data_IF_951440742965
#
_entry.id   IF_951440742965
#
_cell.length_a   1.000
_cell.length_b   1.000
_cell.length_c   1.000
_cell.angle_alpha   90.00
_cell.angle_beta   90.00
_cell.angle_gamma   90.00
#
_symmetry.space_group_name_H-M   'P 1'
#
loop_
_entity.id
_entity.type
_entity.pdbx_description
1 polymer ?
#
# COMPACT_ATOMS: atom_id res chain seq x y z
N UNK A 1 25.26 25.52 -11.09
CA UNK A 1 26.04 23.83 -11.68
C UNK A 1 26.03 23.40 -10.14
N UNK A 2 25.48 23.17 -9.53
CA UNK A 2 25.66 22.51 -7.70
C UNK A 2 24.54 21.92 -7.00
N UNK A 3 23.40 21.85 -7.70
CA UNK A 3 22.10 21.24 -6.79
C UNK A 3 22.18 19.93 -7.27
N UNK A 4 22.45 19.21 -7.58
CA UNK A 4 22.40 17.72 -8.21
C UNK A 4 23.16 16.75 -7.36
N UNK A 5 23.80 17.32 -6.01
CA UNK A 5 24.55 16.08 -5.28
C UNK A 5 24.07 15.81 -3.94
N UNK A 6 22.98 16.39 -3.40
CA UNK A 6 22.14 16.01 -2.01
C UNK A 6 21.27 14.57 -2.35
N UNK A 7 20.28 14.79 -3.48
CA UNK A 7 20.07 13.33 -3.28
C UNK A 7 20.07 12.22 -3.64
N UNK A 8 21.33 11.92 -4.41
CA UNK A 8 22.52 10.87 -4.57
C UNK A 8 23.09 9.76 -3.81
N UNK A 9 23.45 10.81 -2.69
CA UNK A 9 24.10 10.27 -1.37
C UNK A 9 23.30 9.78 -0.69
N UNK A 10 22.09 9.96 -0.26
CA UNK A 10 20.89 9.25 0.66
C UNK A 10 20.81 8.06 0.00
N UNK A 11 20.36 7.55 -1.10
CA UNK A 11 20.03 6.49 -1.97
C UNK A 11 21.06 5.62 -2.22
N UNK A 12 22.59 5.88 -2.00
CA UNK A 12 24.03 4.79 -2.18
C UNK A 12 24.03 4.49 -0.61
N UNK A 13 23.24 4.32 -0.01
CA UNK A 13 23.54 3.72 1.12
C UNK A 13 22.51 2.54 1.29
N UNK A 14 21.35 2.74 0.47
CA UNK A 14 20.43 1.46 0.81
C UNK A 14 20.61 0.27 -0.26
N UNK A 15 20.80 -0.97 0.04
CA UNK A 15 20.83 -2.10 -0.90
C UNK A 15 19.63 -1.68 -2.01
N UNK A 16 19.81 -2.16 -3.07
CA UNK A 16 19.21 -2.02 -4.20
C UNK A 16 17.64 -2.28 -3.89
N UNK A 17 17.55 -3.51 -3.53
CA UNK A 17 16.27 -3.81 -3.16
C UNK A 17 15.35 -3.66 -1.98
N UNK A 18 16.11 -3.39 -1.42
CA UNK A 18 15.76 -2.31 -0.18
C UNK A 18 15.04 -1.55 -0.64
N UNK A 19 15.77 -0.50 -1.03
CA UNK A 19 15.24 0.86 -2.16
C UNK A 19 14.31 0.12 -2.77
N UNK A 20 13.49 -0.31 -3.73
CA UNK A 20 12.84 -1.25 -4.38
C UNK A 20 11.62 -1.39 -3.38
N UNK A 21 11.92 -1.83 -2.45
CA UNK A 21 10.24 -2.30 -1.74
C UNK A 21 9.95 -1.27 -0.90
N UNK A 22 11.11 -0.24 -0.90
CA UNK A 22 10.43 1.30 -0.19
C UNK A 22 9.30 1.50 -0.81
N UNK A 23 10.17 1.74 -2.11
CA UNK A 23 8.98 2.47 -3.28
C UNK A 23 7.81 1.69 -3.43
N UNK A 24 8.15 0.33 -3.41
CA UNK A 24 6.79 -0.32 -3.71
C UNK A 24 5.82 0.07 -2.89
N UNK A 25 6.05 -0.22 -1.36
CA UNK A 25 5.38 0.42 -0.51
C UNK A 25 4.79 1.86 -0.46
N UNK A 26 5.49 2.81 -0.47
CA UNK A 26 5.43 4.25 -0.97
C UNK A 26 4.03 4.42 -2.29
N UNK A 27 4.49 3.85 -2.90
CA UNK A 27 3.04 3.92 -4.24
C UNK A 27 1.63 3.30 -4.13
N UNK A 28 1.66 1.96 -3.19
CA UNK A 28 0.73 1.40 -2.64
C UNK A 28 -0.09 2.07 -2.15
N UNK A 29 0.93 2.65 -0.83
CA UNK A 29 0.09 3.58 0.29
C UNK A 29 -0.88 5.01 -0.28
N UNK A 30 0.14 5.09 -1.26
CA UNK A 30 -0.24 6.70 -1.71
C UNK A 30 -1.15 6.60 -2.94
N UNK A 31 -1.30 5.46 -3.24
CA UNK A 31 -2.46 5.33 -4.30
C UNK A 31 -3.81 4.66 -3.33
N UNK A 32 -3.71 3.82 -2.51
CA UNK A 32 -4.64 3.43 -1.51
C UNK A 32 -5.53 4.63 -0.97
N UNK A 33 -4.38 5.52 -0.21
CA UNK A 33 -5.32 6.95 0.50
C UNK A 33 -5.75 7.73 -0.63
N UNK A 34 -5.24 8.01 -2.10
CA UNK A 34 -5.43 8.71 -2.75
C UNK A 34 -6.77 8.38 -3.54
N UNK A 35 -6.82 7.27 -4.03
CA UNK A 35 -7.80 6.49 -4.60
C UNK A 35 -9.62 6.57 -3.50
N UNK A 36 -9.26 6.26 -2.00
CA UNK A 36 -10.24 6.98 -1.40
C UNK A 36 -10.94 8.13 -1.71
N UNK A 37 -10.31 9.43 -1.92
CA UNK A 37 -11.02 10.43 -2.54
C UNK A 37 -10.98 10.94 -1.23
N UNK A 38 -10.63 11.22 -0.06
CA UNK A 38 -10.20 11.57 1.21
C UNK A 38 -9.03 12.25 1.52
N UNK A 39 -7.97 11.71 0.59
CA UNK A 39 -6.35 12.16 0.96
C UNK A 39 -5.96 12.60 -0.58
N UNK A 40 -5.03 13.62 -0.35
CA UNK A 40 -4.35 13.97 -1.85
C UNK A 40 -2.68 13.96 -0.68
N UNK A 41 -1.67 13.57 -1.85
CA UNK A 41 -0.15 13.54 -1.71
C UNK A 41 0.39 15.38 -1.89
N UNK A 42 0.93 15.39 -1.11
CA UNK A 42 1.62 16.79 -1.55
C UNK A 42 2.99 16.22 -2.70
N UNK A 43 3.41 16.92 -3.06
CA UNK A 43 4.45 16.71 -4.40
C UNK A 43 5.68 16.81 -3.45
N UNK A 44 6.58 15.62 -4.04
CA UNK A 44 7.82 15.67 -3.30
C UNK A 44 8.98 16.44 -3.33
N UNK A 45 8.60 17.43 -4.37
CA UNK A 45 9.27 18.26 -4.48
C UNK A 45 9.70 19.70 -3.89
N UNK A 46 8.16 19.62 -3.10
CA UNK A 46 7.92 20.94 -2.07
C UNK A 46 8.42 20.15 -0.48
N UNK A 47 9.28 18.69 -0.26
CA UNK A 47 9.70 18.75 0.91
C UNK A 47 11.28 19.33 1.50
N UNK A 48 10.67 20.06 2.57
CA UNK A 48 12.20 21.17 2.91
C UNK A 48 13.09 19.68 3.73
N UNK A 49 12.82 18.83 4.40
CA UNK A 49 12.93 17.81 4.81
C UNK A 49 12.93 16.43 4.24
N UNK A 50 14.12 15.70 3.97
CA UNK A 50 14.52 14.45 3.07
C UNK A 50 15.18 13.44 4.31
N UNK A 51 15.39 13.78 5.73
CA UNK A 51 15.92 13.17 6.56
C UNK A 51 15.07 11.98 6.81
N UNK A 52 15.82 10.68 7.19
CA UNK A 52 14.92 9.84 8.08
C UNK A 52 14.25 10.06 8.94
N UNK A 53 12.58 10.34 8.95
CA UNK A 53 11.99 11.11 10.18
C UNK A 53 11.28 9.97 10.71
N UNK A 54 11.81 8.53 10.36
CA UNK A 54 11.52 7.39 11.57
C UNK A 54 12.74 7.65 12.86
N UNK A 55 13.51 8.51 12.12
CA UNK A 55 14.55 8.04 14.13
C UNK A 55 14.72 9.27 14.56
N UNK A 56 14.06 10.77 13.89
CA UNK A 56 14.26 11.91 14.28
C UNK A 56 12.67 12.50 13.72
N UNK A 57 12.36 13.10 14.88
CA UNK A 57 11.07 14.20 15.67
C UNK A 57 11.72 15.09 14.33
N UNK A 58 10.06 14.85 13.64
CA UNK A 58 9.93 15.75 12.18
C UNK A 58 9.73 17.59 12.98
N UNK A 59 10.45 18.75 12.10
CA UNK A 59 10.63 19.84 12.16
C UNK A 59 8.78 20.26 11.78
N UNK A 60 7.72 20.45 12.35
CA UNK A 60 6.44 20.42 12.19
C UNK A 60 6.41 21.55 11.22
N UNK A 61 7.00 22.90 11.64
CA UNK A 61 7.11 24.02 11.39
C UNK A 61 7.25 24.03 9.20
N UNK A 62 7.83 23.41 8.96
CA UNK A 62 8.33 23.09 7.45
C UNK A 62 7.15 21.94 6.36
N UNK A 63 6.68 21.40 7.63
CA UNK A 63 5.53 20.45 6.92
C UNK A 63 4.38 22.00 6.57
N UNK A 64 4.02 22.18 7.91
CA UNK A 64 2.85 22.89 7.48
C UNK A 64 3.00 24.49 6.78
N UNK A 65 4.29 25.12 6.27
CA UNK A 65 4.31 25.41 5.18
C UNK A 65 3.86 25.23 3.56
N UNK A 66 4.10 24.08 3.46
CA UNK A 66 3.30 22.86 2.36
C UNK A 66 2.28 22.70 2.50
N UNK A 67 1.41 23.10 3.74
CA UNK A 67 -0.18 22.47 3.94
C UNK A 67 -0.56 21.10 4.07
N UNK A 68 0.95 20.16 4.74
CA UNK A 68 0.64 18.74 4.89
C UNK A 68 0.02 18.56 6.55
N UNK A 69 -1.20 18.29 6.70
CA UNK A 69 -1.56 17.70 7.71
C UNK A 69 -1.63 16.67 8.67
N UNK A 70 -1.03 15.45 7.41
CA UNK A 70 -0.47 14.20 8.51
C UNK A 70 1.14 14.30 7.53
N UNK A 71 1.47 13.71 8.40
CA UNK A 71 3.09 12.77 7.74
C UNK A 71 3.11 11.66 7.94
N UNK A 72 2.79 10.97 6.79
CA UNK A 72 3.86 9.87 7.07
C UNK A 72 5.53 9.20 7.05
N UNK A 73 6.05 9.00 7.70
CA UNK A 73 7.44 8.49 7.52
C UNK A 73 7.44 7.08 7.58
N UNK A 74 8.31 6.05 6.79
CA UNK A 74 8.57 4.89 6.49
C UNK A 74 10.12 4.64 6.45
N UNK A 75 10.91 3.71 7.28
CA UNK A 75 11.61 3.01 6.94
C UNK A 75 11.77 1.54 6.18
N UNK A 76 12.51 1.02 5.38
CA UNK A 76 12.86 0.12 5.14
C UNK A 76 14.09 -1.02 5.15
N UNK A 77 14.38 -2.01 5.98
CA UNK A 77 15.68 -2.36 6.68
C UNK A 77 15.96 -4.05 5.96
N UNK A 78 16.80 -4.66 5.35
CA UNK A 78 16.82 -5.73 5.15
C UNK A 78 17.48 -6.40 6.79
N UNK A 79 16.80 -7.92 7.65
CA UNK A 79 17.25 -8.31 8.95
C UNK A 79 17.58 -10.01 8.67
N UNK A 80 18.05 -10.47 9.33
CA UNK A 80 17.97 -12.05 9.52
C UNK A 80 16.71 -12.71 8.72
N UNK A 81 15.66 -11.84 9.63
CA UNK A 81 14.23 -13.10 9.70
C UNK A 81 13.75 -12.10 8.63
N UNK A 82 14.02 -11.16 7.84
CA UNK A 82 13.34 -10.83 6.71
C UNK A 82 13.22 -9.23 6.33
N UNK A 83 12.10 -8.68 6.10
CA UNK A 83 12.70 -7.32 5.19
C UNK A 83 11.83 -6.87 6.71
N UNK A 84 12.27 -5.62 7.69
CA UNK A 84 11.50 -4.97 8.56
C UNK A 84 11.23 -3.56 7.73
N UNK A 85 10.16 -3.13 7.96
CA UNK A 85 9.15 -1.79 8.26
C UNK A 85 9.28 -1.40 9.43
N UNK A 86 9.40 0.13 9.35
CA UNK A 86 9.30 0.57 10.41
C UNK A 86 8.50 2.26 10.22
N UNK A 87 7.47 2.63 10.76
CA UNK A 87 6.70 3.61 10.26
C UNK A 87 6.10 4.61 11.33
N UNK A 88 6.13 5.44 11.24
CA UNK A 88 5.21 6.73 11.59
C UNK A 88 4.60 7.80 11.16
N UNK A 89 3.33 8.03 12.02
CA UNK A 89 2.38 8.37 11.61
C UNK A 89 2.50 10.28 12.65
N UNK A 90 2.01 11.55 12.30
CA UNK A 90 1.71 12.06 12.68
C UNK A 90 0.93 13.39 12.30
N UNK A 91 0.24 13.71 13.01
CA UNK A 91 -0.16 15.17 13.04
C UNK A 91 -0.02 16.40 13.12
N UNK A 92 0.91 16.97 12.02
CA UNK A 92 1.59 17.98 11.58
C UNK A 92 1.06 19.31 12.28
N UNK A 93 -0.62 19.49 12.45
CA UNK A 93 -0.74 20.77 13.01
C UNK A 93 -0.81 20.91 13.91
N UNK A 94 -1.00 19.40 15.41
CA UNK A 94 -1.22 19.81 16.18
C UNK A 94 0.34 18.50 17.14
N UNK A 95 1.58 18.48 16.13
CA UNK A 95 2.98 18.05 16.25
C UNK A 95 2.94 17.13 17.11
N UNK A 96 1.84 16.42 16.70
CA UNK A 96 1.84 14.58 17.43
C UNK A 96 2.02 13.86 16.66
N UNK A 97 2.71 12.66 17.03
CA UNK A 97 2.64 11.47 16.71
C UNK A 97 1.16 10.45 17.35
N UNK A 98 0.69 9.98 16.18
CA UNK A 98 -0.22 9.39 16.21
C UNK A 98 -0.57 7.62 16.19
N UNK A 99 0.59 7.31 15.55
CA UNK A 99 0.45 5.61 15.40
C UNK A 99 2.52 5.60 14.84
N UNK A 100 2.69 4.19 15.67
CA UNK A 100 4.22 4.09 15.59
C UNK A 100 3.86 2.60 15.02
N UNK A 101 4.17 1.86 14.13
CA UNK A 101 4.25 0.90 13.70
C UNK A 101 5.79 0.29 13.71
N UNK A 102 6.24 -1.33 13.92
CA UNK A 102 7.62 -2.16 13.64
C UNK A 102 7.03 -3.48 13.13
N UNK A 103 6.96 -3.68 11.74
CA UNK A 103 6.81 -4.92 11.15
C UNK A 103 7.93 -5.55 10.71
N UNK A 104 7.85 -7.70 11.01
CA UNK A 104 8.78 -8.11 9.70
C UNK A 104 8.17 -8.45 8.66
N UNK A 105 8.36 -8.42 8.04
CA UNK A 105 8.02 -9.36 6.58
C UNK A 105 8.57 -10.37 5.79
N UNK A 106 8.30 -11.35 6.01
CA UNK A 106 9.33 -12.85 6.25
C UNK A 106 9.39 -13.03 4.21
N UNK A 107 8.99 -12.81 3.81
CA UNK A 107 8.65 -13.05 2.71
C UNK A 107 8.72 -11.60 1.44
N UNK A 108 9.49 -11.44 0.50
CA UNK A 108 9.34 -9.99 -0.44
C UNK A 108 7.56 -10.25 -0.93
N UNK A 109 7.03 -11.61 -1.35
CA UNK A 109 6.02 -11.49 -1.89
C UNK A 109 4.84 -11.08 -1.11
N UNK A 110 4.86 -10.93 0.51
CA UNK A 110 4.12 -10.42 1.21
C UNK A 110 4.16 -8.88 1.04
N UNK A 111 4.99 -7.79 0.51
CA UNK A 111 5.15 -6.42 0.60
C UNK A 111 4.09 -5.48 -0.04
N UNK A 112 3.18 -6.08 -0.61
CA UNK A 112 2.20 -5.92 -1.37
C UNK A 112 1.08 -5.40 -0.11
N UNK A 113 0.85 -6.71 0.16
CA UNK A 113 -0.31 -7.16 1.03
C UNK A 113 0.02 -6.34 2.47
N UNK A 114 1.43 -5.80 2.73
CA UNK A 114 1.23 -5.00 3.84
C UNK A 114 1.58 -3.79 3.50
N UNK A 115 1.65 -3.16 2.14
CA UNK A 115 1.28 -2.06 1.58
C UNK A 115 -0.10 -1.63 1.94
N UNK A 116 -0.90 -2.48 1.91
CA UNK A 116 -2.40 -2.67 2.23
C UNK A 116 -2.87 -2.45 3.41
N UNK A 117 -2.15 -3.33 3.99
CA UNK A 117 -2.02 -3.66 5.74
C UNK A 117 -2.12 -2.02 6.18
N UNK A 118 -0.87 -1.39 6.19
CA UNK A 118 -0.76 0.14 6.66
C UNK A 118 -1.25 1.03 6.05
N UNK A 119 -2.13 0.91 4.76
CA UNK A 119 -2.69 1.98 4.06
C UNK A 119 -4.12 1.73 4.95
N UNK A 120 -4.76 0.30 5.79
CA UNK A 120 -6.00 0.54 6.42
C UNK A 120 -5.78 1.47 7.70
N UNK A 121 -4.23 0.69 8.53
CA UNK A 121 -4.14 1.38 9.69
C UNK A 121 -3.83 3.14 9.33
N UNK A 122 -3.16 3.73 8.44
CA UNK A 122 -3.48 4.99 8.45
C UNK A 122 -5.02 5.30 8.26
N UNK A 123 -5.16 5.30 7.11
CA UNK A 123 -7.04 5.30 7.09
C UNK A 123 -7.40 5.32 8.79
N UNK A 124 -7.51 4.24 9.36
CA UNK A 124 -8.30 3.71 10.57
C UNK A 124 -8.26 5.22 11.37
N UNK A 125 -6.21 5.36 11.29
CA UNK A 125 -5.97 6.71 12.64
C UNK A 125 -6.61 7.63 12.30
N UNK A 126 -6.65 8.39 10.81
CA UNK A 126 -6.67 9.95 10.57
C UNK A 126 -8.40 9.99 10.64
N UNK A 127 -9.19 8.80 9.72
CA UNK A 127 -10.61 8.92 10.12
C UNK A 127 -11.69 8.41 11.29
N UNK A 128 -10.57 7.42 11.79
CA UNK A 128 -11.61 6.64 12.70
C UNK A 128 -12.53 5.97 12.17
N UNK A 129 -12.39 5.43 10.74
CA UNK A 129 -13.25 4.27 9.61
C UNK A 129 -12.74 3.33 9.80
N UNK A 130 -12.77 1.69 10.06
CA UNK A 130 -12.12 0.42 9.53
C UNK A 130 -11.83 0.73 8.13
N UNK A 131 -10.46 0.66 7.83
CA UNK A 131 -9.80 0.18 6.66
C UNK A 131 -10.21 -0.79 5.44
N UNK A 132 -9.75 -0.97 4.44
CA UNK A 132 -11.11 -1.62 3.52
C UNK A 132 -9.52 -1.92 2.45
N UNK A 133 -8.34 -1.77 2.39
CA UNK A 133 -7.50 -1.56 1.48
C UNK A 133 -6.58 -3.20 0.92
N UNK A 134 -6.70 -3.92 2.18
CA UNK A 134 -6.41 -5.24 2.05
C UNK A 134 -7.46 -6.32 2.30
N UNK A 135 -8.31 -5.77 1.38
CA UNK A 135 -10.26 -6.43 0.89
C UNK A 135 -9.44 -6.99 -0.33
N UNK A 136 -10.30 -8.08 -1.22
CA UNK A 136 -10.36 -9.00 -2.65
C UNK A 136 -11.32 -8.71 -2.94
N UNK A 137 -11.53 -8.61 -4.40
CA UNK A 137 -12.63 -9.06 -5.31
C UNK A 137 -12.66 -10.37 -5.70
N UNK A 138 -13.69 -10.75 -5.80
CA UNK A 138 -14.03 -12.10 -6.99
C UNK A 138 -14.94 -11.77 -8.07
N UNK A 139 -14.79 -12.13 -9.13
CA UNK A 139 -15.49 -11.39 -10.25
C UNK A 139 -15.36 -12.61 -11.06
N UNK A 140 -16.43 -13.10 -11.64
CA UNK A 140 -16.57 -13.73 -13.01
C UNK A 140 -15.69 -13.33 -14.48
N UNK A 141 -14.46 -13.36 -14.91
CA UNK A 141 -13.77 -13.24 -15.89
C UNK A 141 -14.67 -13.28 -17.05
N UNK A 142 -14.60 -13.09 -18.42
CA UNK A 142 -15.43 -13.68 -19.14
C UNK A 142 -14.40 -13.25 -20.28
N UNK A 143 -14.35 -14.68 -21.76
CA UNK A 143 -13.42 -14.51 -22.60
C UNK A 143 -13.85 -15.35 -23.73
N UNK A 144 -13.93 -14.48 -25.14
CA UNK A 144 -13.89 -15.39 -26.24
C UNK A 144 -15.49 -14.91 -26.82
N UNK A 145 -15.75 -14.96 -28.34
CA UNK A 145 -17.11 -14.73 -28.54
C UNK A 145 -18.00 -14.77 -28.02
N UNK A 146 -19.67 -14.27 -28.52
CA UNK A 146 -20.61 -14.51 -27.51
C UNK A 146 -21.15 -15.58 -27.11
N UNK A 147 -21.24 -16.51 -28.50
CA UNK A 147 -21.06 -17.90 -28.95
C UNK A 147 -20.54 -18.91 -28.15
N UNK A 148 -19.62 -18.57 -27.39
CA UNK A 148 -18.23 -19.70 -27.11
C UNK A 148 -17.85 -18.73 -25.90
N UNK A 149 -18.32 -18.23 -24.90
CA UNK A 149 -17.76 -17.55 -23.87
C UNK A 149 -17.15 -18.84 -23.13
N UNK A 150 -16.02 -18.73 -22.57
CA UNK A 150 -15.69 -19.04 -21.79
C UNK A 150 -15.05 -18.11 -20.10
N UNK A 151 -16.05 -18.58 -19.15
CA UNK A 151 -16.06 -18.41 -18.12
C UNK A 151 -15.84 -19.24 -16.82
N UNK A 152 -14.21 -17.75 -15.90
CA UNK A 152 -14.02 -18.40 -14.90
C UNK A 152 -14.19 -17.86 -13.79
N UNK A 153 -14.39 -18.19 -12.25
CA UNK A 153 -13.83 -17.44 -11.28
C UNK A 153 -12.24 -17.30 -11.14
N UNK A 154 -12.85 -15.66 -10.76
CA UNK A 154 -11.12 -15.14 -10.41
C UNK A 154 -11.17 -14.78 -9.25
N UNK A 155 -9.96 -13.96 -8.66
CA UNK A 155 -9.71 -13.14 -7.29
C UNK A 155 -8.97 -12.26 -8.33
N UNK A 156 -8.75 -10.91 -7.41
CA UNK A 156 -7.78 -9.85 -7.32
C UNK A 156 -7.43 -8.99 -6.23
N UNK A 157 -6.37 -8.57 -6.00
CA UNK A 157 -6.72 -7.35 -4.72
C UNK A 157 -7.49 -6.28 -5.00
N UNK A 158 -8.00 -5.46 -4.16
CA UNK A 158 -9.09 -4.46 -4.74
C UNK A 158 -8.48 -3.31 -5.54
N UNK A 159 -7.79 -3.20 -5.71
CA UNK A 159 -6.58 -1.85 -6.52
C UNK A 159 -6.76 -2.44 -8.02
N UNK A 160 -7.15 -3.33 -8.05
CA UNK A 160 -7.34 -4.14 -9.38
C UNK A 160 -5.79 -4.74 -9.77
N UNK A 161 -4.50 -4.41 -9.31
CA UNK A 161 -3.05 -4.84 -9.60
C UNK A 161 -2.92 -5.92 -10.80
N UNK A 162 -2.38 -5.90 -11.76
CA UNK A 162 -2.50 -7.16 -12.54
C UNK A 162 -1.74 -8.68 -12.21
N UNK A 163 -0.79 -8.08 -11.47
CA UNK A 163 -0.20 -9.65 -10.33
C UNK A 163 -0.76 -10.24 -9.48
N UNK A 164 -2.22 -9.39 -8.95
CA UNK A 164 -2.71 -10.06 -8.08
C UNK A 164 -3.98 -10.62 -8.54
N UNK A 165 -4.16 -10.90 -9.83
CA UNK A 165 -5.23 -11.61 -10.45
C UNK A 165 -5.04 -12.88 -10.98
N UNK A 166 -5.70 -13.74 -9.96
CA UNK A 166 -5.80 -15.49 -10.20
C UNK A 166 -7.33 -16.08 -10.39
N UNK A 167 -7.14 -17.11 -11.48
CA UNK A 167 -7.97 -17.46 -11.92
C UNK A 167 -8.22 -19.17 -10.48
N UNK A 168 -9.27 -18.84 -10.40
CA UNK A 168 -9.92 -20.03 -9.47
C UNK A 168 -10.64 -21.35 -9.58
N UNK A 169 -10.93 -21.15 -11.02
CA UNK A 169 -11.38 -21.93 -11.94
C UNK A 169 -10.97 -22.35 -13.51
N UNK A 170 -11.50 -23.71 -13.99
CA UNK A 170 -10.07 -23.86 -15.64
C UNK A 170 -11.58 -23.30 -16.43
N UNK A 171 -12.51 -22.97 -16.47
CA UNK A 171 -13.58 -22.73 -17.45
C UNK A 171 -14.14 -23.95 -17.91
N UNK A 172 -14.09 -24.66 -17.76
CA UNK A 172 -14.67 -26.04 -18.23
C UNK A 172 -16.03 -26.01 -17.79
N UNK A 173 -16.37 -25.54 -16.83
CA UNK A 173 -18.09 -25.67 -16.84
C UNK A 173 -18.28 -23.81 -16.14
N UNK A 174 -19.51 -23.35 -16.55
CA UNK A 174 -19.99 -22.24 -16.72
C UNK A 174 -20.14 -21.65 -15.15
N UNK A 175 -19.21 -20.54 -14.56
CA UNK A 175 -19.24 -19.76 -13.21
C UNK A 175 -20.25 -18.41 -13.40
N UNK A 176 -21.52 -18.07 -12.22
CA UNK A 176 -21.84 -17.53 -11.68
C UNK A 176 -21.65 -17.08 -10.51
N UNK A 177 -22.39 -15.50 -10.68
CA UNK A 177 -22.37 -15.12 -9.14
C UNK A 177 -22.34 -15.67 -7.52
N UNK A 178 -20.15 -15.45 -8.06
CA UNK A 178 -19.41 -15.51 -7.05
C UNK A 178 -20.06 -14.30 -5.97
N UNK A 179 -19.89 -14.93 -4.79
CA UNK A 179 -19.95 -14.22 -3.50
C UNK A 179 -19.25 -15.05 -2.32
N UNK A 180 -18.42 -14.14 -1.37
CA UNK A 180 -17.77 -13.68 -0.18
C UNK A 180 -18.64 -14.26 0.98
N UNK A 181 -18.64 -15.46 1.99
CA UNK A 181 -19.25 -16.05 2.48
C UNK A 181 -18.85 -14.57 3.93
N UNK A 182 -19.89 -13.88 4.61
CA UNK A 182 -19.64 -12.82 5.93
C UNK A 182 -18.95 -13.15 6.59
N UNK A 183 -18.26 -14.20 7.12
CA UNK A 183 -17.65 -14.58 8.05
C UNK A 183 -15.98 -15.64 8.03
N UNK A 184 -16.35 -15.84 6.82
CA UNK A 184 -15.65 -17.06 6.47
C UNK A 184 -15.03 -16.70 5.12
N UNK A 185 -13.48 -17.47 4.69
CA UNK A 185 -12.71 -16.85 3.94
C UNK A 185 -13.16 -18.54 2.73
N UNK A 186 -14.17 -18.11 2.09
CA UNK A 186 -14.91 -19.03 1.71
C UNK A 186 -15.49 -18.56 0.46
N UNK A 187 -16.11 -18.84 -0.79
CA UNK A 187 -16.64 -17.91 -1.74
C UNK A 187 -17.37 -19.20 -2.35
N UNK A 188 -18.75 -18.75 -2.45
CA UNK A 188 -19.71 -19.37 -2.97
C UNK A 188 -20.14 -19.22 -4.45
N UNK A 189 -20.76 -19.83 -4.82
CA UNK A 189 -20.55 -19.78 -6.69
C UNK A 189 -21.67 -20.74 -7.10
N UNK A 190 -22.52 -20.38 -8.43
CA UNK A 190 -23.10 -21.45 -9.31
C UNK A 190 -22.66 -21.98 -10.57
N UNK A 191 -22.24 -23.16 -10.77
CA UNK A 191 -21.76 -23.90 -11.61
C UNK A 191 -22.81 -24.71 -12.66
#
# INVERSE_FOLDING_TARGET
NTRSRGLGDVYKRQDSDTARYGNTLRQIISNNLTNSGLFYTVNEDLYIQSDNLVEKVPRFEDWKLIKAQFLLSADVSKTDKGIRLRMRLYDVFNAKEIEKLQLTIPDENLIRRVGHTVSDIVYERITGETGYFDTRIVYVSEIGPLDQRVKRLAIMDQDGHIDSHQFLTDGKNMVLTPRFAPNKQLITYME
#
